data_IF_571851269240
#
_entry.id   IF_571851269240
#
_cell.length_a   1.000
_cell.length_b   1.000
_cell.length_c   1.000
_cell.angle_alpha   90.00
_cell.angle_beta   90.00
_cell.angle_gamma   90.00
#
_symmetry.space_group_name_H-M   'P 1'
#
loop_
_entity.id
_entity.type
_entity.pdbx_description
1 polymer ?
#
# COMPACT_ATOMS: atom_id res chain seq x y z
N UNK A 1 27.89 -14.36 21.31
CA UNK A 1 27.61 -13.36 20.59
C UNK A 1 26.20 -13.18 20.20
N UNK A 2 25.34 -12.30 20.61
CA UNK A 2 24.45 -12.23 20.40
C UNK A 2 23.78 -12.19 19.31
N UNK A 3 22.40 -12.74 18.20
CA UNK A 3 21.99 -12.70 17.47
C UNK A 3 21.22 -11.27 17.33
N UNK A 4 21.62 -10.70 16.73
CA UNK A 4 20.88 -9.26 16.31
C UNK A 4 19.69 -9.54 15.58
N UNK A 5 18.92 -9.57 16.51
CA UNK A 5 17.07 -9.67 15.32
C UNK A 5 16.64 -8.62 14.86
N UNK A 6 16.05 -8.89 13.66
CA UNK A 6 15.33 -7.88 12.82
C UNK A 6 14.63 -7.50 13.06
N UNK A 7 14.22 -5.94 12.80
CA UNK A 7 12.90 -5.28 13.53
C UNK A 7 11.93 -5.84 12.66
N UNK A 8 10.49 -6.02 13.10
CA UNK A 8 9.38 -6.57 12.98
C UNK A 8 9.45 -5.86 11.07
N UNK A 9 9.71 -4.96 10.78
CA UNK A 9 9.74 -3.89 9.58
C UNK A 9 10.58 -4.57 8.10
N UNK A 10 11.42 -5.22 8.55
CA UNK A 10 12.75 -5.51 7.82
C UNK A 10 12.90 -7.11 7.44
N UNK A 11 13.00 -7.55 6.17
CA UNK A 11 13.20 -9.05 5.59
C UNK A 11 14.69 -9.15 4.76
N UNK A 12 14.63 -10.20 5.04
CA UNK A 12 15.57 -10.66 3.73
C UNK A 12 17.34 -9.53 3.98
N UNK A 13 17.24 -9.01 4.92
CA UNK A 13 18.78 -8.29 5.39
C UNK A 13 19.82 -9.02 5.39
N UNK A 14 21.41 -9.57 4.91
CA UNK A 14 22.48 -10.03 5.27
C UNK A 14 23.11 -9.59 6.19
N UNK A 15 23.75 -10.36 7.20
CA UNK A 15 24.40 -9.50 8.43
C UNK A 15 25.13 -8.59 8.27
N UNK A 16 26.10 -8.84 6.75
CA UNK A 16 27.21 -7.48 6.76
C UNK A 16 25.93 -6.38 6.52
N UNK A 17 24.77 -5.96 6.92
CA UNK A 17 23.92 -4.85 6.65
C UNK A 17 23.48 -4.75 8.43
N UNK A 18 22.48 -5.98 9.06
CA UNK A 18 22.65 -6.23 10.20
C UNK A 18 23.65 -5.72 11.26
N UNK A 19 25.20 -5.72 11.01
CA UNK A 19 25.95 -5.41 12.09
C UNK A 19 25.75 -3.82 12.31
N UNK A 20 25.01 -3.16 11.18
CA UNK A 20 25.04 -1.84 11.48
C UNK A 20 24.13 -1.30 12.44
N UNK A 21 22.90 -2.38 12.88
CA UNK A 21 21.52 -2.19 13.15
C UNK A 21 21.71 -1.42 14.61
N UNK A 22 22.70 -1.50 15.31
CA UNK A 22 22.93 -0.46 16.78
C UNK A 22 23.05 0.89 16.46
N UNK A 23 24.16 0.96 15.52
CA UNK A 23 24.57 2.17 14.90
C UNK A 23 23.24 3.16 14.65
N UNK A 24 22.60 2.49 13.45
CA UNK A 24 21.35 3.15 13.10
C UNK A 24 20.35 3.47 14.01
N UNK A 25 19.91 2.46 15.14
CA UNK A 25 18.93 2.87 16.01
C UNK A 25 20.00 4.38 16.69
N UNK A 26 20.60 4.07 17.09
CA UNK A 26 21.28 4.89 18.05
C UNK A 26 21.57 6.34 17.43
N UNK A 27 21.81 6.81 15.58
CA UNK A 27 21.43 7.91 14.88
C UNK A 27 19.93 8.10 14.90
N UNK A 28 19.15 7.27 14.56
CA UNK A 28 17.79 7.70 14.49
C UNK A 28 17.11 8.02 15.15
N UNK A 29 17.49 7.49 16.94
CA UNK A 29 17.08 8.15 18.15
C UNK A 29 18.12 9.40 18.50
N UNK A 30 18.83 9.65 17.97
CA UNK A 30 19.50 11.04 18.51
C UNK A 30 19.14 12.41 17.46
N UNK A 31 18.60 11.54 16.01
CA UNK A 31 18.13 12.71 15.14
C UNK A 31 16.23 12.46 15.46
N UNK A 32 15.97 11.88 16.16
CA UNK A 32 14.74 11.81 16.47
C UNK A 32 13.76 11.50 15.90
N UNK A 33 14.29 10.44 14.75
CA UNK A 33 12.86 9.58 13.62
C UNK A 33 13.29 7.97 14.15
N UNK A 34 13.24 7.46 15.57
CA UNK A 34 13.15 5.94 15.39
C UNK A 34 12.61 5.57 14.76
N UNK A 35 11.42 5.39 13.70
CA UNK A 35 10.64 5.24 13.09
C UNK A 35 11.31 4.51 12.01
N UNK A 36 12.69 5.55 11.51
CA UNK A 36 13.40 5.37 9.89
C UNK A 36 14.22 4.22 9.96
N UNK A 37 14.67 3.44 10.93
CA UNK A 37 15.72 2.73 11.00
C UNK A 37 14.90 1.66 10.64
N UNK A 38 14.01 1.06 10.04
CA UNK A 38 13.72 -0.39 8.92
C UNK A 38 14.13 0.30 7.39
N UNK A 39 14.13 1.62 7.02
CA UNK A 39 14.57 2.50 5.83
C UNK A 39 15.74 2.12 5.63
N UNK A 40 16.67 3.08 6.77
CA UNK A 40 17.63 3.00 6.51
C UNK A 40 18.87 1.76 6.18
N UNK A 41 18.15 0.64 7.16
CA UNK A 41 18.86 -0.29 6.82
C UNK A 41 18.57 -1.13 5.38
N UNK A 42 17.66 -0.56 4.81
CA UNK A 42 16.70 -1.25 3.60
C UNK A 42 17.66 -0.48 2.50
N UNK A 43 17.80 0.49 3.41
CA UNK A 43 19.03 1.67 2.26
C UNK A 43 20.19 1.31 2.11
N UNK A 44 20.94 1.31 3.20
CA UNK A 44 22.26 0.73 3.14
C UNK A 44 22.44 -0.50 2.43
N UNK A 45 21.34 -1.33 2.59
CA UNK A 45 21.40 -2.94 1.40
C UNK A 45 21.58 -2.55 0.35
N UNK A 46 20.82 -1.30 -0.40
CA UNK A 46 20.49 -1.03 -1.60
C UNK A 46 22.00 -0.29 -2.28
N UNK A 47 22.14 0.74 -1.53
CA UNK A 47 23.42 1.34 -1.95
C UNK A 47 24.51 1.26 -1.87
N UNK A 48 24.94 -0.01 -0.95
CA UNK A 48 26.37 -0.54 -0.44
C UNK A 48 26.84 -1.88 -0.23
N UNK A 49 25.24 -2.77 0.12
CA UNK A 49 25.36 -3.91 0.84
C UNK A 49 26.05 -4.06 2.30
N UNK A 50 26.35 -2.83 2.85
CA UNK A 50 26.52 -2.49 3.89
C UNK A 50 28.36 -3.25 3.93
N UNK A 51 29.11 -3.17 2.89
CA UNK A 51 30.02 -3.05 2.72
C UNK A 51 31.67 -1.83 3.17
N UNK A 52 31.62 -1.61 3.95
CA UNK A 52 32.50 -0.45 4.54
C UNK A 52 34.32 -0.67 4.22
N UNK A 53 34.08 -1.88 3.84
CA UNK A 53 35.67 -2.52 3.79
C UNK A 53 35.73 -1.55 1.94
N UNK A 54 34.72 -2.03 0.86
CA UNK A 54 35.24 -1.47 0.12
C UNK A 54 34.72 0.24 -0.26
N UNK A 55 33.09 0.06 0.19
CA UNK A 55 32.56 1.42 0.56
C UNK A 55 32.16 1.93 1.34
N UNK A 56 32.98 2.75 2.23
CA UNK A 56 32.76 3.27 3.45
C UNK A 56 31.77 4.35 3.51
N UNK A 57 31.46 5.18 2.74
CA UNK A 57 30.07 5.18 2.52
C UNK A 57 29.17 4.82 2.33
N UNK A 58 28.82 3.78 3.11
CA UNK A 58 27.67 2.63 2.90
C UNK A 58 26.25 3.31 2.94
N UNK A 59 26.19 4.67 2.73
CA UNK A 59 24.98 4.95 2.83
C UNK A 59 24.38 5.74 1.66
N UNK A 60 25.82 6.11 0.79
CA UNK A 60 25.92 6.98 -0.26
C UNK A 60 25.39 8.29 -0.56
N UNK A 61 25.76 8.59 0.82
CA UNK A 61 25.16 9.86 1.11
C UNK A 61 26.52 11.46 0.72
N UNK A 62 27.31 10.87 0.46
CA UNK A 62 28.34 11.96 0.15
C UNK A 62 27.76 13.59 -0.61
N UNK A 63 26.82 12.94 -1.71
CA UNK A 63 26.25 13.93 -2.73
C UNK A 63 25.15 14.49 -2.37
N UNK A 64 24.13 14.15 -1.24
CA UNK A 64 23.26 14.70 -0.22
C UNK A 64 24.07 15.85 0.79
N UNK A 65 25.53 16.08 0.45
CA UNK A 65 25.93 17.17 1.00
C UNK A 65 26.95 17.76 -0.19
N UNK A 66 26.60 17.56 -1.43
CA UNK A 66 27.19 18.14 -2.14
C UNK A 66 28.44 18.49 -2.28
N UNK A 67 28.71 16.93 -1.56
CA UNK A 67 30.39 16.37 -2.08
C UNK A 67 30.66 15.43 -3.08
N UNK A 68 31.78 15.07 -3.54
CA UNK A 68 32.35 14.48 -4.64
C UNK A 68 31.53 12.71 -3.65
N UNK A 69 31.23 11.93 -4.98
CA UNK A 69 30.71 10.49 -4.64
C UNK A 69 31.68 9.95 -3.70
N UNK A 70 31.43 8.74 -2.96
CA UNK A 70 32.15 8.18 -2.00
C UNK A 70 33.78 9.06 -1.33
N UNK A 71 33.22 10.46 -1.13
CA UNK A 71 34.19 11.13 -0.41
C UNK A 71 33.90 11.10 1.47
N UNK A 72 32.55 10.27 1.45
CA UNK A 72 32.59 9.74 3.51
C UNK A 72 33.43 9.01 3.29
N UNK A 73 34.51 8.95 4.35
CA UNK A 73 35.42 8.11 4.06
C UNK A 73 34.99 6.97 5.54
N UNK A 74 34.12 7.26 6.53
CA UNK A 74 33.55 6.35 7.34
C UNK A 74 32.09 5.93 7.38
N UNK A 75 31.84 5.28 8.02
CA UNK A 75 30.14 4.45 8.11
C UNK A 75 29.51 5.25 9.06
N UNK A 76 30.12 5.63 10.22
CA UNK A 76 29.07 6.83 11.08
C UNK A 76 28.89 8.10 10.27
N UNK A 77 29.58 8.92 9.60
CA UNK A 77 29.22 9.65 9.11
C UNK A 77 28.47 9.78 7.50
N UNK A 78 28.58 8.06 7.40
CA UNK A 78 27.29 8.02 6.68
C UNK A 78 26.52 8.05 6.62
N UNK A 79 26.41 7.31 7.60
CA UNK A 79 25.18 6.92 8.69
C UNK A 79 24.29 8.42 9.19
N UNK A 80 24.67 9.41 9.87
CA UNK A 80 24.63 10.54 10.25
C UNK A 80 24.04 11.21 8.85
N UNK A 81 24.74 11.46 7.94
CA UNK A 81 24.01 12.43 7.06
C UNK A 81 22.64 11.92 6.16
N UNK A 82 23.02 9.80 6.06
CA UNK A 82 21.92 9.47 5.34
C UNK A 82 20.66 9.37 6.33
N UNK A 83 20.88 9.20 7.43
CA UNK A 83 19.13 9.60 7.98
C UNK A 83 18.77 11.39 8.06
N UNK A 84 19.92 12.30 8.03
CA UNK A 84 19.18 13.27 7.84
C UNK A 84 18.86 13.57 6.85
N UNK A 85 19.50 13.36 5.56
CA UNK A 85 18.45 13.17 4.58
C UNK A 85 17.04 12.78 4.23
N UNK A 86 17.06 11.80 4.70
CA UNK A 86 15.96 11.08 5.15
C UNK A 86 14.84 11.98 5.90
N UNK A 87 15.27 11.34 7.31
CA UNK A 87 14.30 12.74 7.75
C UNK A 87 13.93 13.95 6.97
N UNK A 88 14.84 14.57 6.33
CA UNK A 88 14.46 15.54 5.50
C UNK A 88 12.98 15.52 4.52
N UNK A 89 13.44 14.39 3.81
CA UNK A 89 12.28 13.65 3.15
C UNK A 89 10.65 13.58 4.07
N UNK A 90 11.07 13.23 4.76
CA UNK A 90 9.53 12.51 5.64
C UNK A 90 8.85 14.10 6.14
N UNK A 91 10.02 15.09 6.77
CA UNK A 91 9.46 16.29 6.97
C UNK A 91 8.80 17.02 5.71
N UNK A 92 8.95 16.64 4.37
CA UNK A 92 8.75 17.77 2.99
C UNK A 92 7.49 16.90 3.49
N UNK A 93 7.61 15.48 3.12
CA UNK A 93 5.81 14.70 2.71
C UNK A 93 5.10 15.19 4.10
N UNK A 94 5.44 15.35 4.78
CA UNK A 94 4.14 15.82 6.03
C UNK A 94 3.96 17.19 5.71
N UNK A 95 5.09 17.98 5.38
CA UNK A 95 4.77 19.26 4.91
C UNK A 95 3.64 19.46 3.65
N UNK A 96 3.98 18.47 2.40
CA UNK A 96 3.00 18.77 1.52
C UNK A 96 1.90 17.11 1.17
N UNK A 97 1.61 16.79 2.76
CA UNK A 97 0.74 15.37 2.56
C UNK A 97 0.79 14.49 1.95
N UNK A 98 2.10 14.32 1.94
CA UNK A 98 2.41 12.50 1.21
C UNK A 98 2.15 11.60 2.30
N UNK A 99 1.56 10.95 2.43
CA UNK A 99 1.65 9.73 2.64
C UNK A 99 2.43 8.07 2.65
N UNK A 100 2.82 8.19 1.76
CA UNK A 100 3.11 7.49 0.72
C UNK A 100 4.94 7.27 0.88
N UNK A 101 5.14 5.67 1.84
CA UNK A 101 6.33 5.53 1.75
C UNK A 101 7.20 5.21 1.07
N UNK A 102 7.00 4.61 -0.14
CA UNK A 102 7.34 4.31 -1.31
C UNK A 102 7.87 5.78 -1.73
N UNK A 103 7.24 6.58 -2.48
CA UNK A 103 7.53 8.27 -2.62
C UNK A 103 8.67 8.85 -1.05
N UNK A 104 8.37 8.87 -0.62
CA UNK A 104 9.44 9.03 0.71
C UNK A 104 10.93 8.38 0.72
N UNK A 105 10.86 7.24 0.45
CA UNK A 105 11.78 6.41 0.13
C UNK A 105 12.59 6.63 -1.57
N UNK A 106 12.17 6.74 -2.31
CA UNK A 106 12.12 6.99 -3.44
C UNK A 106 13.01 8.61 -3.89
N UNK A 107 13.07 9.59 -3.21
CA UNK A 107 13.71 10.98 -2.73
C UNK A 107 14.88 10.09 -2.23
N UNK A 108 15.21 9.46 -1.48
CA UNK A 108 16.73 8.91 -1.06
C UNK A 108 17.75 8.88 -2.68
N UNK A 109 17.09 8.60 -3.65
CA UNK A 109 17.48 8.36 -4.76
C UNK A 109 17.40 9.64 -6.13
N UNK A 110 16.27 9.82 -6.07
CA UNK A 110 15.49 11.30 -6.98
C UNK A 110 15.91 12.67 -6.07
N UNK A 111 16.40 12.65 -4.66
CA UNK A 111 16.10 13.92 -4.33
C UNK A 111 15.08 14.56 -3.35
N UNK A 112 15.03 14.93 -2.65
CA UNK A 112 13.65 15.51 -1.61
C UNK A 112 12.60 16.40 -2.78
N UNK A 113 13.16 17.07 -4.01
CA UNK A 113 12.32 17.92 -4.98
C UNK A 113 11.33 17.05 -5.60
N UNK A 114 11.27 15.48 -5.07
CA UNK A 114 10.36 14.80 -5.82
C UNK A 114 9.34 14.52 -5.10
N UNK A 115 8.94 15.01 -3.56
CA UNK A 115 7.79 14.75 -2.86
C UNK A 115 7.53 16.04 -3.14
N UNK A 116 7.69 17.38 -3.54
CA UNK A 116 6.83 18.64 -3.54
C UNK A 116 6.60 18.35 -5.23
N UNK A 117 6.98 17.79 -6.16
CA UNK A 117 6.49 17.51 -7.38
C UNK A 117 5.27 16.61 -7.42
N UNK A 118 5.33 15.61 -6.91
CA UNK A 118 4.13 14.70 -6.66
C UNK A 118 2.62 15.57 -6.48
N UNK A 119 3.05 16.39 -4.66
CA UNK A 119 1.93 17.15 -4.52
C UNK A 119 1.58 18.21 -5.50
N UNK A 120 2.64 18.61 -6.45
CA UNK A 120 2.04 19.82 -6.81
C UNK A 120 1.61 19.46 -8.23
N UNK A 121 1.98 18.19 -8.44
CA UNK A 121 1.21 17.65 -10.18
C UNK A 121 -0.11 16.53 -9.76
N UNK A 122 -0.95 16.60 -7.87
CA UNK A 122 -1.37 15.92 -7.45
C UNK A 122 -1.42 14.79 -8.17
N UNK A 123 -0.13 13.86 -7.98
CA UNK A 123 0.70 12.75 -8.04
C UNK A 123 0.66 11.70 -6.58
N UNK A 124 0.67 10.40 -6.82
CA UNK A 124 1.08 9.23 -5.95
C UNK A 124 2.21 8.96 -6.39
N UNK A 125 3.15 7.84 -5.40
CA UNK A 125 3.89 6.73 -6.46
C UNK A 125 3.79 5.98 -7.18
N UNK A 126 4.41 5.71 -7.81
CA UNK A 126 4.14 4.23 -8.73
C UNK A 126 5.30 3.92 -9.22
N UNK A 127 5.94 3.24 -9.73
CA UNK A 127 6.92 2.57 -11.08
C UNK A 127 6.54 3.84 -12.16
N UNK A 128 5.39 3.63 -12.45
CA UNK A 128 5.04 4.81 -13.87
C UNK A 128 5.40 6.14 -13.51
N UNK A 129 4.58 6.89 -12.43
CA UNK A 129 5.20 7.88 -11.91
C UNK A 129 6.22 8.33 -11.80
N UNK A 130 7.48 7.42 -11.23
CA UNK A 130 8.54 7.62 -10.77
C UNK A 130 9.27 7.36 -12.44
N UNK A 131 9.03 6.78 -12.90
CA UNK A 131 9.68 6.51 -14.57
C UNK A 131 9.33 8.18 -15.34
N UNK A 132 8.20 8.55 -15.25
CA UNK A 132 7.42 10.03 -15.63
C UNK A 132 8.64 10.87 -15.34
N UNK A 133 8.87 11.24 -13.97
CA UNK A 133 9.99 12.07 -13.28
C UNK A 133 11.10 11.54 -13.78
N UNK A 134 11.56 11.10 -13.33
CA UNK A 134 12.78 10.19 -13.92
C UNK A 134 13.09 10.72 -15.31
N UNK A 135 12.55 10.39 -16.32
CA UNK A 135 12.31 10.59 -18.09
C UNK A 135 12.21 12.36 -17.77
N UNK A 136 11.11 13.14 -17.50
CA UNK A 136 10.80 14.54 -17.57
C UNK A 136 11.51 15.51 -16.53
N UNK A 137 12.65 15.11 -15.48
CA UNK A 137 12.92 16.17 -14.23
C UNK A 137 14.18 15.64 -14.19
N UNK A 138 14.32 14.77 -13.64
CA UNK A 138 15.98 14.18 -13.87
C UNK A 138 17.09 14.11 -15.02
N UNK A 139 16.28 13.14 -15.60
CA UNK A 139 17.29 13.07 -16.91
C UNK A 139 18.01 14.28 -17.26
N UNK A 140 16.78 15.35 -17.42
CA UNK A 140 16.47 16.45 -18.65
C UNK A 140 17.74 17.40 -17.73
N UNK A 141 17.54 17.29 -16.42
CA UNK A 141 18.47 18.33 -15.21
C UNK A 141 19.63 18.09 -15.20
N UNK A 142 20.66 16.89 -15.74
CA UNK A 142 21.73 15.93 -16.32
C UNK A 142 21.83 15.85 -17.17
N UNK A 143 21.08 16.71 -18.37
CA UNK A 143 21.46 16.65 -19.50
C UNK A 143 21.19 15.37 -21.09
N UNK A 144 20.30 14.68 -19.84
CA UNK A 144 19.84 13.73 -20.79
C UNK A 144 18.20 14.19 -20.91
N UNK A 145 17.96 15.27 -22.40
CA UNK A 145 16.89 15.76 -22.42
C UNK A 145 16.41 15.17 -23.92
N UNK A 146 16.67 13.79 -24.34
CA UNK A 146 16.53 12.96 -25.26
C UNK A 146 15.55 11.60 -24.83
N UNK A 147 15.85 11.75 -23.25
CA UNK A 147 14.94 10.51 -23.04
C UNK A 147 15.88 9.21 -23.22
N UNK A 148 17.00 9.17 -23.52
CA UNK A 148 18.04 7.98 -23.90
C UNK A 148 17.94 7.18 -22.66
N UNK A 149 17.72 6.03 -23.09
CA UNK A 149 17.79 4.39 -22.01
C UNK A 149 19.00 4.48 -21.86
N UNK A 150 19.37 3.81 -21.01
CA UNK A 150 20.80 2.55 -20.66
C UNK A 150 19.96 1.29 -19.95
N UNK A 151 20.74 0.31 -20.73
CA UNK A 151 20.31 -1.57 -19.99
C UNK A 151 20.78 -1.15 -18.67
N UNK A 152 19.37 -2.24 -17.78
CA UNK A 152 19.62 -2.23 -16.53
C UNK A 152 19.30 -3.44 -16.14
N UNK A 153 19.81 -4.28 -15.73
CA UNK A 153 19.63 -6.20 -15.66
C UNK A 153 19.05 -6.31 -14.45
N UNK A 154 18.84 -4.94 -13.61
CA UNK A 154 18.36 -5.64 -12.50
C UNK A 154 16.65 -6.69 -12.72
N UNK A 155 16.31 -7.76 -11.52
CA UNK A 155 15.37 -8.22 -11.84
C UNK A 155 14.36 -7.56 -12.28
N UNK A 156 13.71 -7.20 -10.93
CA UNK A 156 12.65 -6.40 -11.04
C UNK A 156 12.78 -5.55 -12.15
N UNK A 157 13.53 -4.67 -13.14
CA UNK A 157 13.39 -3.30 -14.33
C UNK A 157 13.17 -4.57 -15.26
N UNK A 158 13.87 -5.88 -15.75
CA UNK A 158 13.70 -6.84 -16.55
C UNK A 158 11.81 -7.26 -16.31
N UNK A 159 11.88 -7.67 -15.43
CA UNK A 159 10.04 -7.82 -15.13
C UNK A 159 9.30 -7.03 -15.69
N UNK A 160 9.63 -5.38 -15.54
CA UNK A 160 8.84 -4.49 -15.54
C UNK A 160 9.15 -3.73 -17.34
N UNK A 161 10.02 -3.82 -17.57
CA UNK A 161 9.88 -3.29 -18.81
C UNK A 161 11.26 -3.43 -20.13
N UNK A 162 11.77 -4.67 -19.36
CA UNK A 162 12.30 -5.67 -20.47
C UNK A 162 14.00 -5.23 -20.36
N UNK A 163 14.66 -4.21 -18.81
CA UNK A 163 15.58 -4.22 -17.96
C UNK A 163 16.26 -2.98 -18.76
N UNK A 164 15.07 -1.87 -18.13
CA UNK A 164 16.33 -0.49 -18.71
C UNK A 164 16.09 1.14 -17.47
N UNK A 165 17.11 1.85 -17.64
CA UNK A 165 16.25 2.88 -16.92
C UNK A 165 16.73 4.33 -18.09
N UNK A 166 16.68 5.58 -17.55
CA UNK A 166 16.64 6.48 -18.01
C UNK A 166 18.38 7.12 -17.64
N UNK A 167 18.87 7.25 -18.78
CA UNK A 167 20.48 7.68 -18.60
C UNK A 167 20.17 9.29 -17.84
N UNK A 168 21.06 9.14 -16.72
CA UNK A 168 21.28 10.02 -16.02
C UNK A 168 19.88 10.77 -15.08
N UNK A 169 18.78 9.68 -15.65
CA UNK A 169 17.16 9.93 -14.85
C UNK A 169 17.12 9.14 -13.19
N UNK A 170 18.25 8.93 -12.80
CA UNK A 170 18.03 7.94 -11.11
C UNK A 170 17.92 6.88 -11.45
N UNK A 171 17.05 6.35 -10.57
CA UNK A 171 16.78 4.92 -10.82
C UNK A 171 15.65 5.29 -10.22
N UNK A 172 14.53 4.97 -10.81
CA UNK A 172 12.95 5.23 -10.48
C UNK A 172 12.49 3.32 -10.52
N UNK A 173 13.44 2.63 -10.01
CA UNK A 173 12.50 1.50 -9.25
C UNK A 173 13.15 1.09 -7.82
N UNK A 174 13.88 2.60 -7.75
CA UNK A 174 14.74 2.67 -6.13
C UNK A 174 13.82 1.80 -4.88
N UNK A 175 12.58 2.09 -5.13
CA UNK A 175 11.39 2.23 -3.60
C UNK A 175 11.53 0.58 -3.77
N UNK A 176 11.23 0.08 -4.93
CA UNK A 176 10.79 -1.47 -5.26
C UNK A 176 11.75 -2.30 -4.81
N UNK A 177 13.13 -1.51 -5.15
CA UNK A 177 14.65 -2.45 -4.80
C UNK A 177 14.49 -2.67 -3.10
N UNK A 178 14.62 -1.10 -2.59
CA UNK A 178 14.64 -1.18 -1.09
C UNK A 178 13.36 -2.07 -0.42
N UNK A 179 11.95 -1.95 -0.97
CA UNK A 179 10.76 -3.16 -0.60
C UNK A 179 11.15 -4.52 -0.50
N UNK A 180 11.98 -4.78 -1.44
CA UNK A 180 12.83 -6.36 -1.09
C UNK A 180 12.92 -6.62 0.72
N UNK A 181 13.57 -5.88 1.02
CA UNK A 181 14.15 -5.55 2.18
C UNK A 181 13.49 -4.78 3.40
N UNK A 182 12.48 -3.99 3.54
CA UNK A 182 11.45 -3.49 4.46
C UNK A 182 9.83 -3.85 3.81
N UNK A 183 9.31 -3.75 4.58
CA UNK A 183 7.76 -3.70 4.51
C UNK A 183 7.43 -2.28 4.37
N UNK A 184 6.60 -2.34 3.53
CA UNK A 184 6.07 -0.42 3.15
C UNK A 184 4.43 -0.58 2.93
N UNK A 185 4.42 -1.64 3.77
CA UNK A 185 3.04 -1.94 4.24
C UNK A 185 2.40 -1.45 5.41
N UNK A 186 3.27 -0.53 6.09
CA UNK A 186 2.86 0.28 7.26
C UNK A 186 4.15 0.06 8.05
N UNK A 187 5.10 1.02 8.41
CA UNK A 187 4.91 1.30 10.23
C UNK A 187 3.26 1.59 10.58
N UNK A 188 2.90 0.54 11.36
CA UNK A 188 1.89 0.76 11.97
C UNK A 188 3.06 1.82 13.20
N UNK A 189 1.92 2.52 13.55
CA UNK A 189 2.18 3.51 14.54
C UNK A 189 1.98 2.54 15.46
N UNK A 190 2.98 2.14 16.44
CA UNK A 190 3.71 1.47 17.74
C UNK A 190 2.07 0.91 18.52
N UNK A 191 1.10 1.54 18.79
CA UNK A 191 -0.01 1.72 19.25
C UNK A 191 -1.10 1.09 18.36
N UNK A 192 -1.22 1.31 17.13
CA UNK A 192 -2.02 0.85 16.21
C UNK A 192 -1.54 -0.40 15.77
N UNK A 193 -2.34 -1.36 16.64
CA UNK A 193 -2.26 -2.78 16.22
C UNK A 193 -3.20 -3.60 16.48
N UNK A 194 -3.60 -4.70 15.94
CA UNK A 194 -4.78 -5.51 16.03
C UNK A 194 -4.96 -5.99 17.80
N UNK A 195 -6.03 -5.64 18.34
CA UNK A 195 -5.99 -5.65 19.78
C UNK A 195 -7.48 -6.20 20.06
N UNK A 196 -7.74 -7.54 19.13
CA UNK A 196 -8.84 -8.10 18.78
C UNK A 196 -8.34 -9.23 19.57
N UNK A 197 -8.75 -10.51 20.21
CA UNK A 197 -8.44 -11.65 20.97
C UNK A 197 -9.86 -12.85 20.54
N UNK A 198 -9.13 -14.20 20.54
CA UNK A 198 -9.66 -15.27 20.47
C UNK A 198 -10.11 -15.04 18.82
N UNK A 199 -10.15 -14.55 17.71
CA UNK A 199 -10.28 -14.14 16.54
C UNK A 199 -10.47 -16.04 15.57
N UNK A 200 -11.99 -16.25 15.20
CA UNK A 200 -11.84 -17.45 14.69
C UNK A 200 -12.11 -17.34 13.29
N UNK A 201 -11.97 -17.64 12.38
CA UNK A 201 -12.42 -17.95 10.93
C UNK A 201 -13.09 -19.32 11.08
N UNK A 202 -14.49 -19.19 10.38
CA UNK A 202 -15.55 -20.40 9.94
C UNK A 202 -14.36 -21.20 9.35
N UNK A 203 -14.62 -23.23 10.03
CA UNK A 203 -13.94 -24.05 9.34
C UNK A 203 -13.65 -23.80 7.24
N UNK A 204 -15.02 -23.35 7.29
CA UNK A 204 -14.98 -23.20 5.54
C UNK A 204 -15.09 -22.12 5.02
N UNK A 205 -14.37 -21.25 5.80
CA UNK A 205 -13.93 -19.78 5.15
C UNK A 205 -13.50 -19.57 3.85
N UNK A 206 -12.44 -20.56 3.55
CA UNK A 206 -11.91 -20.44 2.16
C UNK A 206 -12.68 -20.49 1.01
N UNK A 207 -13.95 -21.05 1.17
CA UNK A 207 -14.84 -21.12 0.13
C UNK A 207 -16.09 -20.43 0.20
N UNK A 208 -16.33 -19.87 1.39
CA UNK A 208 -16.99 -18.55 1.59
C UNK A 208 -17.17 -17.64 1.85
N UNK A 209 -15.51 -17.27 1.55
CA UNK A 209 -14.76 -16.02 1.53
C UNK A 209 -15.57 -15.51 -0.14
N UNK A 210 -16.13 -14.18 -0.19
CA UNK A 210 -16.93 -13.45 -0.93
C UNK A 210 -15.85 -12.54 -1.24
N UNK A 211 -14.99 -12.11 -1.04
CA UNK A 211 -13.68 -11.30 -1.13
C UNK A 211 -12.69 -10.73 -0.05
N UNK A 212 -12.20 -9.50 -0.59
CA UNK A 212 -10.90 -9.44 0.61
C UNK A 212 -11.38 -7.54 0.81
N UNK A 213 -10.96 -7.17 2.23
CA UNK A 213 -11.29 -6.14 2.54
C UNK A 213 -9.86 -5.22 2.45
N UNK A 214 -9.15 -4.32 2.79
CA UNK A 214 -8.63 -3.72 3.57
C UNK A 214 -8.61 -2.30 4.13
N UNK A 215 -8.58 -2.36 5.57
CA UNK A 215 -8.89 -1.32 6.48
C UNK A 215 -8.09 0.06 5.98
N UNK A 216 -8.41 1.35 6.15
CA UNK A 216 -7.76 2.50 5.36
C UNK A 216 -7.91 3.93 6.76
N UNK A 217 -8.27 3.06 7.79
CA UNK A 217 -7.90 4.36 9.35
C UNK A 217 -7.23 3.68 10.05
N UNK A 218 -6.49 4.00 11.06
CA UNK A 218 -6.09 3.80 11.97
C UNK A 218 -6.90 3.27 13.01
N UNK A 219 -6.62 2.13 13.95
CA UNK A 219 -7.77 1.50 15.34
C UNK A 219 -9.06 1.39 14.73
N UNK A 220 -9.11 1.11 13.37
CA UNK A 220 -10.29 0.60 13.26
C UNK A 220 -11.32 -0.13 13.78
N UNK A 221 -12.65 0.31 14.63
CA UNK A 221 -13.60 -0.42 15.67
C UNK A 221 -13.85 -1.83 14.90
N UNK A 222 -14.05 -2.98 15.85
CA UNK A 222 -14.96 -4.11 15.04
C UNK A 222 -15.39 -4.52 16.64
N UNK A 223 -16.20 -4.70 15.84
CA UNK A 223 -17.87 -5.23 16.55
C UNK A 223 -18.30 -6.57 16.30
N UNK A 224 -18.91 -7.15 17.39
CA UNK A 224 -19.28 -8.49 17.75
C UNK A 224 -21.26 -8.89 17.05
N UNK A 225 -21.61 -7.30 16.26
CA UNK A 225 -22.42 -7.02 15.40
C UNK A 225 -22.55 -6.39 14.48
N UNK A 226 -23.13 -6.88 13.52
CA UNK A 226 -23.45 -5.15 12.58
C UNK A 226 -24.29 -3.88 13.14
N UNK A 227 -24.04 -3.62 14.18
CA UNK A 227 -24.67 -2.24 14.72
C UNK A 227 -23.63 -1.45 16.14
N UNK A 228 -24.03 -0.19 15.76
CA UNK A 228 -23.31 0.37 15.74
C UNK A 228 -22.79 0.46 17.52
N UNK A 229 -24.31 0.43 17.83
CA UNK A 229 -24.49 -0.55 19.68
C UNK A 229 -23.86 -1.17 20.12
N UNK A 230 -23.13 -2.46 19.48
CA UNK A 230 -22.72 -3.56 19.92
C UNK A 230 -21.86 -3.82 20.47
N UNK A 231 -21.35 -4.39 21.37
CA UNK A 231 -20.42 -4.57 22.03
C UNK A 231 -19.05 -4.93 21.19
N UNK A 232 -17.69 -3.76 21.81
CA UNK A 232 -16.09 -3.94 21.05
C UNK A 232 -15.99 -5.16 21.13
N UNK A 233 -15.18 -6.21 20.06
CA UNK A 233 -14.45 -7.07 19.97
C UNK A 233 -13.33 -6.48 19.99
N UNK A 234 -12.33 -4.94 19.58
CA UNK A 234 -11.49 -4.42 19.66
C UNK A 234 -10.89 -3.69 18.47
N UNK A 235 -9.77 -3.17 18.06
CA UNK A 235 -9.41 -2.28 16.84
C UNK A 235 -8.84 -3.49 16.17
N UNK A 236 -8.39 -2.34 14.78
CA UNK A 236 -7.34 -3.07 13.55
C UNK A 236 -6.98 -2.10 13.17
N UNK A 237 -5.47 -2.54 12.62
CA UNK A 237 -4.81 -1.42 12.10
C UNK A 237 -4.95 -1.21 10.77
N UNK A 238 -4.26 0.16 10.35
CA UNK A 238 -4.84 0.83 9.23
C UNK A 238 -3.52 -0.39 8.09
N UNK A 239 -4.43 -0.22 6.90
CA UNK A 239 -3.57 -1.36 5.97
C UNK A 239 -3.87 -2.96 6.15
N UNK A 240 -4.65 -3.52 7.36
CA UNK A 240 -4.61 -4.79 7.65
C UNK A 240 -5.62 -5.76 5.99
N UNK A 241 -5.20 -6.35 5.64
CA UNK A 241 -6.10 -7.30 4.97
C UNK A 241 -7.36 -8.18 5.79
N UNK A 242 -8.07 -8.10 5.55
CA UNK A 242 -9.09 -9.25 6.18
C UNK A 242 -9.92 -9.90 5.10
N UNK A 243 -10.43 -10.65 4.95
CA UNK A 243 -11.65 -11.80 4.47
C UNK A 243 -12.82 -11.28 4.78
N UNK A 244 -13.42 -11.15 3.43
CA UNK A 244 -15.08 -10.91 3.75
C UNK A 244 -15.99 -12.15 3.29
N UNK A 245 -16.00 -12.49 4.03
CA UNK A 245 -17.16 -13.94 4.93
C UNK A 245 -18.58 -13.50 4.49
N UNK A 246 -19.61 -12.40 4.75
CA UNK A 246 -20.64 -11.95 4.78
C UNK A 246 -20.73 -10.45 5.02
N UNK A 247 -21.90 -9.66 4.65
CA UNK A 247 -22.04 -8.71 4.93
C UNK A 247 -23.81 -8.23 5.22
N UNK A 248 -24.00 -7.23 5.98
CA UNK A 248 -25.20 -6.26 6.12
C UNK A 248 -25.41 -4.95 5.93
N UNK A 249 -26.32 -4.38 6.41
CA UNK A 249 -26.74 -3.25 5.73
C UNK A 249 -27.81 -2.74 7.10
N UNK A 250 -27.57 -1.66 7.52
CA UNK A 250 -28.28 -1.19 8.84
C UNK A 250 -29.35 -0.34 8.93
N UNK A 251 -29.48 0.36 7.14
CA UNK A 251 -30.21 1.48 6.83
C UNK A 251 -29.39 2.16 6.73
N UNK A 252 -28.36 2.47 7.35
CA UNK A 252 -27.12 3.70 6.98
C UNK A 252 -25.62 3.33 6.35
N UNK A 253 -25.51 2.13 7.06
CA UNK A 253 -23.82 1.64 7.21
C UNK A 253 -23.90 0.66 6.00
N UNK A 254 -23.06 0.11 5.16
CA UNK A 254 -22.28 -1.33 5.64
C UNK A 254 -21.67 -1.96 6.53
N UNK A 255 -22.05 -2.89 6.61
CA UNK A 255 -21.06 -3.60 7.26
C UNK A 255 -20.53 -5.00 6.65
N UNK A 256 -19.34 -5.45 7.04
CA UNK A 256 -18.70 -6.62 6.71
C UNK A 256 -18.09 -7.72 8.01
N UNK A 257 -18.40 -8.63 7.20
CA UNK A 257 -17.97 -9.77 8.17
C UNK A 257 -16.81 -10.37 8.00
N UNK A 258 -15.77 -10.16 9.06
CA UNK A 258 -14.23 -10.09 8.63
C UNK A 258 -13.28 -11.67 9.63
N UNK A 259 -14.73 -12.19 10.36
CA UNK A 259 -14.39 -13.28 11.07
C UNK A 259 -15.44 -13.32 12.28
N UNK A 260 -15.68 -15.01 12.90
CA UNK A 260 -16.98 -14.85 13.18
C UNK A 260 -17.32 -13.87 14.54
N UNK A 261 -18.39 -13.58 14.73
CA UNK A 261 -18.71 -12.51 15.30
C UNK A 261 -17.77 -10.99 15.38
N UNK A 262 -17.64 -11.00 14.05
CA UNK A 262 -16.50 -9.86 14.05
C UNK A 262 -16.64 -9.02 12.52
N UNK A 263 -17.09 -7.80 12.74
CA UNK A 263 -17.97 -6.85 11.76
C UNK A 263 -17.62 -5.11 12.47
N UNK A 264 -16.74 -5.06 10.55
CA UNK A 264 -16.59 -4.06 10.46
C UNK A 264 -17.07 -2.87 9.52
N UNK A 265 -17.43 -1.22 9.71
CA UNK A 265 -18.04 -0.71 8.90
C UNK A 265 -17.40 -0.29 7.72
N UNK A 266 -18.15 0.37 6.52
CA UNK A 266 -17.77 0.98 5.11
C UNK A 266 -17.19 2.04 5.21
N UNK A 267 -17.33 2.65 6.20
CA UNK A 267 -16.39 3.96 6.23
C UNK A 267 -14.38 3.91 6.83
N UNK A 268 -14.39 2.54 7.36
CA UNK A 268 -13.30 2.72 7.63
C UNK A 268 -12.14 1.87 7.29
N UNK A 269 -12.67 1.24 5.66
CA UNK A 269 -12.71 0.03 5.25
C UNK A 269 -12.81 0.15 3.48
N UNK A 270 -12.07 -0.53 2.81
CA UNK A 270 -12.59 -0.45 1.70
C UNK A 270 -12.65 -1.77 0.93
N UNK A 271 -13.10 -2.35 0.01
CA UNK A 271 -13.29 -3.54 -0.73
C UNK A 271 -12.15 -3.71 -1.71
N UNK A 272 -11.37 -4.63 -1.61
CA UNK A 272 -10.43 -4.72 -2.55
C UNK A 272 -11.05 -5.41 -4.08
N UNK A 273 -10.71 -4.54 -5.00
CA UNK A 273 -10.82 -5.28 -6.38
C UNK A 273 -9.83 -6.70 -6.86
N UNK A 274 -10.85 -7.37 -6.81
CA UNK A 274 -9.90 -9.32 -7.34
C UNK A 274 -10.09 -9.18 -8.79
N UNK A 275 -10.62 -8.10 -9.54
CA UNK A 275 -10.62 -8.15 -10.71
C UNK A 275 -11.37 -9.52 -11.54
N UNK A 276 -12.58 -10.28 -10.47
CA UNK A 276 -13.07 -11.39 -11.08
C UNK A 276 -14.59 -10.69 -10.91
N UNK A 277 -14.67 -10.19 -12.34
CA UNK A 277 -16.17 -9.55 -12.35
C UNK A 277 -17.39 -10.02 -12.57
N UNK A 278 -17.74 -11.08 -11.98
CA UNK A 278 -18.63 -12.12 -12.04
C UNK A 278 -19.93 -12.33 -11.24
N UNK A 279 -19.10 -12.22 -9.65
CA UNK A 279 -19.65 -12.57 -8.39
C UNK A 279 -19.59 -11.81 -6.86
N UNK A 280 -20.45 -11.29 -6.69
CA UNK A 280 -21.01 -10.47 -5.51
C UNK A 280 -22.07 -10.45 -5.05
N UNK A 281 -22.30 -9.23 -4.23
CA UNK A 281 -23.47 -8.96 -3.38
C UNK A 281 -23.90 -7.38 -3.85
N UNK A 282 -25.37 -7.31 -4.09
CA UNK A 282 -25.70 -5.88 -4.04
C UNK A 282 -26.66 -5.41 -3.05
N UNK A 283 -26.71 -4.24 -2.66
CA UNK A 283 -27.90 -3.31 -2.15
C UNK A 283 -28.31 -2.65 -3.13
N UNK A 284 -29.80 -2.70 -3.27
CA UNK A 284 -30.95 -2.02 -4.20
C UNK A 284 -31.00 -1.00 -2.69
N UNK A 285 -30.87 0.36 -2.92
CA UNK A 285 -31.18 1.33 -2.42
C UNK A 285 -32.68 2.03 -3.04
N UNK A 286 -33.14 1.22 -3.30
CA UNK A 286 -34.68 2.03 -4.12
C UNK A 286 -36.21 0.96 -4.07
N UNK A 287 -37.42 1.37 -4.12
CA UNK A 287 -38.40 0.71 -3.90
C UNK A 287 -38.77 0.48 -5.44
N UNK A 288 -39.23 -0.89 -5.99
CA UNK A 288 -40.10 -1.39 -7.07
C UNK A 288 -39.05 -1.47 -8.32
N UNK A 289 -37.91 -1.43 -8.01
CA UNK A 289 -36.52 -2.13 -9.28
C UNK A 289 -37.21 -3.54 -9.67
N UNK A 290 -37.16 -2.74 -11.23
CA UNK A 290 -37.62 -4.17 -11.68
C UNK A 290 -36.46 -5.49 -12.05
N UNK A 291 -36.37 -6.67 -12.01
CA UNK A 291 -36.14 -7.88 -12.43
C UNK A 291 -36.99 -8.49 -13.67
N UNK A 292 -35.74 -8.56 -14.67
CA UNK A 292 -35.90 -8.64 -16.07
C UNK A 292 -35.95 -10.31 -16.49
N UNK A 293 -36.16 -11.21 -17.16
CA UNK A 293 -35.84 -12.45 -17.86
C UNK A 293 -34.33 -12.69 -18.06
N UNK A 294 -34.08 -11.48 -19.13
CA UNK A 294 -32.81 -11.29 -19.68
C UNK A 294 -32.49 -9.40 -19.19
N UNK A 295 -30.64 -9.14 -19.66
CA UNK A 295 -29.89 -8.33 -19.64
C UNK A 295 -30.33 -6.99 -20.19
N UNK A 296 -31.67 -6.65 -20.78
CA UNK A 296 -32.08 -5.72 -21.69
C UNK A 296 -33.45 -5.00 -21.00
N UNK A 297 -33.66 -3.72 -21.39
CA UNK A 297 -34.37 -2.78 -20.60
C UNK A 297 -35.93 -3.06 -21.16
N UNK A 298 -36.33 -4.00 -22.18
CA UNK A 298 -37.22 -4.20 -22.81
C UNK A 298 -37.85 -5.90 -22.88
N UNK A 299 -36.67 -6.42 -21.91
CA UNK A 299 -37.00 -7.96 -21.92
C UNK A 299 -38.15 -7.91 -20.36
N UNK A 300 -39.04 -9.05 -20.73
CA UNK A 300 -40.10 -9.55 -19.83
C UNK A 300 -39.42 -8.93 -18.05
N UNK A 301 -40.32 -8.24 -17.58
CA UNK A 301 -40.25 -8.34 -15.99
C UNK A 301 -40.87 -9.19 -15.44
N UNK A 302 -39.94 -10.42 -14.53
CA UNK A 302 -39.95 -11.45 -13.67
C UNK A 302 -40.35 -11.27 -12.43
N UNK A 303 -40.00 -9.88 -11.84
CA UNK A 303 -40.19 -9.43 -10.78
C UNK A 303 -39.87 -7.69 -10.20
N UNK A 304 -40.24 -8.09 -8.72
CA UNK A 304 -39.66 -6.52 -8.63
C UNK A 304 -38.94 -6.85 -7.11
N UNK A 305 -37.95 -6.10 -6.84
CA UNK A 305 -37.48 -5.71 -5.55
C UNK A 305 -37.45 -4.35 -4.81
N UNK A 306 -37.65 -4.07 -3.40
CA UNK A 306 -37.52 -2.91 -2.77
C UNK A 306 -36.66 -3.04 -1.82
N UNK A 307 -35.42 -2.05 -1.57
CA UNK A 307 -34.74 -2.23 -0.35
C UNK A 307 -34.00 -3.75 0.15
N UNK A 308 -33.45 -4.18 -0.96
CA UNK A 308 -32.85 -5.84 -0.78
C UNK A 308 -31.30 -5.76 -1.19
N UNK A 309 -30.98 -6.81 -0.19
CA UNK A 309 -29.50 -7.30 -0.27
C UNK A 309 -29.87 -8.81 -1.20
N UNK A 310 -29.03 -8.39 -2.10
CA UNK A 310 -28.81 -9.93 -3.07
C UNK A 310 -27.83 -10.08 -3.75
N UNK A 311 -27.49 -11.58 -4.04
CA UNK A 311 -26.19 -12.03 -4.65
C UNK A 311 -26.24 -12.01 -6.01
N UNK A 312 -25.27 -11.38 -6.45
CA UNK A 312 -24.81 -11.77 -8.13
C UNK A 312 -24.22 -12.87 -8.10
N UNK A 313 -24.33 -13.53 -9.04
CA UNK A 313 -22.99 -14.82 -10.12
C UNK A 313 -23.25 -14.47 -11.21
N UNK A 314 -23.56 -13.25 -12.13
CA UNK A 314 -23.08 -13.03 -12.98
C UNK A 314 -23.59 -11.49 -13.34
N UNK A 315 -22.52 -11.01 -14.63
CA UNK A 315 -22.56 -9.46 -15.11
C UNK A 315 -22.74 -9.45 -16.49
N UNK A 316 -23.33 -8.51 -17.36
CA UNK A 316 -23.48 -8.55 -18.56
C UNK A 316 -23.91 -7.29 -18.70
N UNK A 317 -22.65 -6.12 -19.17
CA UNK A 317 -22.82 -4.78 -19.58
C UNK A 317 -23.07 -4.17 -17.87
N UNK A 318 -24.32 -3.31 -17.85
CA UNK A 318 -24.80 -2.98 -16.64
C UNK A 318 -25.96 -3.54 -15.89
N UNK A 319 -25.77 -4.52 -16.58
CA UNK A 319 -26.86 -5.68 -15.82
C UNK A 319 -26.26 -6.68 -14.55
N UNK A 320 -26.82 -6.81 -14.35
CA UNK A 320 -26.57 -7.94 -12.49
C UNK A 320 -27.24 -9.03 -12.40
N UNK A 321 -27.00 -10.22 -12.97
CA UNK A 321 -27.46 -11.42 -12.76
C UNK A 321 -27.79 -11.73 -10.69
N UNK A 322 -29.07 -11.89 -10.61
CA UNK A 322 -29.40 -11.79 -8.96
C UNK A 322 -30.05 -13.42 -9.11
N UNK A 323 -29.44 -14.54 -8.45
CA UNK A 323 -29.97 -15.65 -8.02
C UNK A 323 -31.24 -15.71 -7.24
N UNK A 324 -31.68 -14.89 -6.13
CA UNK A 324 -32.66 -14.82 -5.43
C UNK A 324 -33.21 -13.47 -5.19
N UNK A 325 -34.31 -13.06 -5.22
CA UNK A 325 -34.89 -13.66 -6.71
C UNK A 325 -34.57 -13.44 -8.45
N UNK A 326 -34.52 -14.43 -8.89
CA UNK A 326 -33.78 -14.84 -9.95
C UNK A 326 -34.09 -13.80 -11.22
N UNK A 327 -33.03 -13.46 -12.20
CA UNK A 327 -33.34 -12.72 -12.58
C UNK A 327 -32.22 -11.17 -12.88
N UNK A 328 -32.22 -10.22 -14.02
CA UNK A 328 -31.46 -9.71 -14.30
C UNK A 328 -32.21 -8.08 -13.27
N UNK A 329 -31.40 -7.17 -13.18
CA UNK A 329 -31.73 -5.88 -12.25
C UNK A 329 -29.91 -4.67 -12.96
N UNK A 330 -30.73 -3.75 -13.16
CA UNK A 330 -30.13 -2.52 -14.23
C UNK A 330 -29.14 -1.96 -13.22
N UNK A 331 -28.32 -1.71 -13.03
CA UNK A 331 -26.90 -1.33 -11.88
C UNK A 331 -26.85 0.05 -12.55
N UNK A 332 -27.62 0.12 -12.03
CA UNK A 332 -28.16 2.05 -11.78
C UNK A 332 -27.39 2.91 -9.96
N UNK A 333 -27.55 4.11 -9.63
CA UNK A 333 -27.01 4.84 -8.39
C UNK A 333 -27.70 4.30 -7.39
N UNK A 334 -28.93 3.83 -7.48
CA UNK A 334 -29.80 3.19 -5.89
C UNK A 334 -28.91 1.80 -5.90
N UNK A 335 -28.30 1.41 -7.04
CA UNK A 335 -27.85 -0.21 -6.82
C UNK A 335 -26.27 -0.53 -6.46
N UNK A 336 -25.61 -0.16 -4.92
CA UNK A 336 -23.98 0.00 -4.56
C UNK A 336 -23.96 -2.02 -4.42
N UNK A 337 -22.72 -2.11 -4.87
CA UNK A 337 -22.32 -3.08 -5.11
C UNK A 337 -20.73 -3.41 -3.95
N UNK A 338 -20.96 -4.46 -3.24
CA UNK A 338 -20.81 -4.95 -2.26
C UNK A 338 -19.67 -5.98 -2.28
N UNK A 339 -19.11 -6.30 -3.30
CA UNK A 339 -17.99 -7.01 -3.56
C UNK A 339 -17.84 -7.46 -4.86
#
# INVERSE_FOLDING_TARGET
MGILTASVNTKNLPQQVLRWQTMVENECNAQGVPELVPYVLGIIMVESNGDSANTPDIMQSSESQGRPMNSIDNPKESIYYGVMHLKGAFADAKKYGITDLSAIVQTYNFGRAYIRWLATNNKQHSLEVAGQYSKNVVAPSLGNTTGAMVKYSHPIAVAYNGGYRYKNGGNFFYAEIVKQYVDFNGGTDPADVDTRQNVSLPPDWQTKMTGTITVTVPGAPVLTKPDVNSAWVGRVPKNSGHVLLGWFHDGSHFWYEIAVNNWIRDDVCVINDDGKRSKGGIYVNASDVRIREGANTNDKVVGSVSWALLDVDNRYNDWLHVTQPWGWIKKEDYVKWVR
#
